data_IF_117863420807
#
_entry.id   IF_117863420807
#
_cell.length_a   1.000
_cell.length_b   1.000
_cell.length_c   1.000
_cell.angle_alpha   90.00
_cell.angle_beta   90.00
_cell.angle_gamma   90.00
#
_symmetry.space_group_name_H-M   'P 1'
#
loop_
_entity.id
_entity.type
_entity.pdbx_description
1 polymer ?
#
# COMPACT_ATOMS: atom_id res chain seq x y z
N UNK A 1 59.90 -35.65 -36.56
CA UNK A 1 59.57 -34.29 -35.40
C UNK A 1 58.05 -34.46 -35.93
N UNK A 2 57.31 -34.83 -36.56
CA UNK A 2 55.59 -34.89 -36.77
C UNK A 2 54.47 -35.68 -35.32
N UNK A 3 54.77 -36.46 -34.53
CA UNK A 3 54.11 -36.83 -33.48
C UNK A 3 53.94 -35.69 -32.61
N UNK A 4 55.15 -35.42 -31.74
CA UNK A 4 55.13 -34.19 -30.58
C UNK A 4 54.43 -32.76 -30.93
N UNK A 5 54.58 -32.64 -32.31
CA UNK A 5 53.78 -31.41 -32.40
C UNK A 5 52.28 -31.34 -32.64
N UNK A 6 51.83 -32.72 -33.48
CA UNK A 6 50.39 -33.13 -33.71
C UNK A 6 49.85 -33.52 -31.98
N UNK A 7 50.46 -33.96 -31.01
CA UNK A 7 50.20 -33.92 -29.78
C UNK A 7 49.87 -32.45 -29.28
N UNK A 8 50.76 -31.44 -29.38
CA UNK A 8 50.87 -30.46 -28.72
C UNK A 8 49.56 -29.19 -29.31
N UNK A 9 49.35 -29.47 -30.33
CA UNK A 9 48.11 -29.22 -31.00
C UNK A 9 47.11 -29.71 -30.28
N UNK A 10 46.75 -31.05 -30.66
CA UNK A 10 45.93 -31.59 -29.67
C UNK A 10 45.10 -31.33 -28.50
N UNK A 11 46.21 -31.01 -27.36
CA UNK A 11 45.97 -30.45 -25.84
C UNK A 11 45.85 -28.92 -26.25
N UNK A 12 46.61 -28.53 -26.84
CA UNK A 12 45.82 -27.18 -26.73
C UNK A 12 44.45 -26.76 -27.53
N UNK A 13 43.90 -27.69 -28.50
CA UNK A 13 42.50 -27.37 -28.94
C UNK A 13 41.66 -28.22 -27.86
N UNK A 14 42.14 -29.27 -27.16
CA UNK A 14 40.93 -29.56 -25.98
C UNK A 14 41.08 -28.49 -24.99
N UNK A 15 42.76 -27.79 -24.42
CA UNK A 15 42.24 -26.37 -23.75
C UNK A 15 41.26 -25.51 -23.90
N UNK A 16 41.49 -25.03 -25.56
CA UNK A 16 40.76 -24.06 -25.68
C UNK A 16 39.02 -24.42 -25.72
N UNK A 17 39.08 -25.38 -25.81
CA UNK A 17 37.42 -26.30 -26.25
C UNK A 17 36.93 -26.51 -24.71
N UNK A 18 37.42 -26.77 -23.94
CA UNK A 18 37.27 -26.25 -22.34
C UNK A 18 36.73 -24.79 -22.03
N UNK A 19 37.97 -24.07 -22.46
CA UNK A 19 37.86 -22.68 -22.04
C UNK A 19 36.65 -22.20 -22.45
N UNK A 20 35.88 -22.38 -23.75
CA UNK A 20 34.86 -21.68 -25.06
C UNK A 20 33.67 -22.47 -24.09
N UNK A 21 33.45 -23.66 -23.60
CA UNK A 21 32.78 -24.32 -23.35
C UNK A 21 32.27 -24.21 -21.72
N UNK A 22 33.79 -23.29 -21.00
CA UNK A 22 33.48 -23.01 -19.68
C UNK A 22 32.82 -21.41 -19.80
N UNK A 23 32.86 -20.64 -20.54
CA UNK A 23 32.62 -19.54 -20.87
C UNK A 23 31.20 -19.49 -21.68
N UNK A 24 30.83 -20.45 -22.54
CA UNK A 24 29.28 -20.62 -22.70
C UNK A 24 28.66 -20.97 -21.32
N UNK A 25 29.09 -22.12 -20.76
CA UNK A 25 27.99 -22.46 -19.56
C UNK A 25 27.95 -21.46 -18.37
N UNK A 26 29.26 -20.58 -18.29
CA UNK A 26 28.82 -19.29 -17.20
C UNK A 26 28.19 -17.96 -17.88
N UNK A 27 27.70 -18.26 -19.59
CA UNK A 27 27.20 -17.31 -20.14
C UNK A 27 25.64 -17.75 -20.02
N UNK A 28 25.18 -18.81 -19.97
CA UNK A 28 24.02 -19.77 -19.48
C UNK A 28 23.50 -19.27 -18.16
N UNK A 29 24.26 -19.66 -17.83
CA UNK A 29 24.15 -19.98 -15.85
C UNK A 29 23.70 -17.70 -15.60
N UNK A 30 24.43 -17.17 -15.77
CA UNK A 30 24.27 -15.85 -16.17
C UNK A 30 23.33 -15.32 -16.55
N UNK A 31 23.03 -15.73 -17.66
CA UNK A 31 21.62 -15.68 -18.68
C UNK A 31 20.17 -15.84 -17.71
N UNK A 32 20.39 -17.42 -17.12
CA UNK A 32 19.35 -17.93 -16.23
C UNK A 32 19.21 -17.08 -14.85
N UNK A 33 20.05 -16.50 -13.98
CA UNK A 33 20.13 -15.61 -12.98
C UNK A 33 19.97 -14.23 -13.46
N UNK A 34 20.47 -13.91 -14.85
CA UNK A 34 19.65 -12.55 -14.90
C UNK A 34 18.24 -12.13 -15.63
N UNK A 35 17.29 -13.06 -15.74
CA UNK A 35 16.23 -13.22 -15.81
C UNK A 35 15.49 -12.62 -15.38
N UNK A 36 14.58 -10.89 -15.78
CA UNK A 36 13.77 -10.74 -14.72
C UNK A 36 12.53 -11.64 -14.60
N UNK A 37 12.24 -11.33 -13.64
CA UNK A 37 10.82 -12.20 -12.47
C UNK A 37 10.01 -11.47 -13.28
N UNK A 38 9.17 -12.87 -14.01
CA UNK A 38 7.39 -11.96 -14.64
C UNK A 38 6.66 -11.21 -13.44
N UNK A 39 6.04 -10.29 -14.33
CA UNK A 39 5.36 -9.96 -13.67
C UNK A 39 3.83 -9.71 -14.33
N UNK A 40 2.81 -9.47 -13.82
CA UNK A 40 1.48 -9.40 -13.86
C UNK A 40 1.22 -8.00 -14.66
N UNK A 41 0.53 -8.04 -16.17
CA UNK A 41 0.67 -7.24 -16.60
C UNK A 41 -0.69 -5.79 -16.21
N UNK A 42 -1.55 -6.81 -15.46
CA UNK A 42 -2.44 -5.33 -15.02
C UNK A 42 -2.25 -4.71 -13.35
N UNK A 43 -1.82 -6.01 -13.05
CA UNK A 43 -1.51 -5.27 -11.10
C UNK A 43 0.17 -4.58 -11.22
N UNK A 44 1.17 -4.95 -12.30
CA UNK A 44 2.37 -4.72 -12.29
C UNK A 44 3.18 -5.51 -10.96
N UNK A 45 2.78 -6.50 -10.29
CA UNK A 45 2.78 -7.03 -9.16
C UNK A 45 3.57 -8.47 -9.66
N UNK A 46 4.85 -8.41 -9.32
CA UNK A 46 5.86 -9.80 -9.52
C UNK A 46 5.07 -11.09 -9.26
N UNK A 47 5.18 -11.75 -10.66
CA UNK A 47 4.70 -13.27 -10.20
C UNK A 47 5.16 -14.22 -9.28
N UNK A 48 5.10 -14.10 -8.03
CA UNK A 48 5.48 -15.04 -6.97
C UNK A 48 4.12 -15.23 -5.99
N UNK A 49 4.82 -16.36 -5.57
CA UNK A 49 3.72 -17.16 -4.24
C UNK A 49 3.92 -16.26 -2.81
N UNK A 50 4.64 -15.18 -2.98
CA UNK A 50 4.56 -14.28 -1.73
C UNK A 50 3.99 -13.11 -2.30
N UNK A 51 3.42 -12.44 -1.01
CA UNK A 51 2.51 -11.08 -0.77
C UNK A 51 3.80 -9.87 -1.44
N UNK A 52 3.25 -8.78 -2.03
CA UNK A 52 4.54 -7.86 -1.76
C UNK A 52 4.11 -6.54 -0.36
N UNK A 53 4.93 -6.13 0.48
CA UNK A 53 4.38 -5.00 1.19
C UNK A 53 3.56 -4.17 0.62
N UNK A 54 2.53 -3.86 1.06
CA UNK A 54 1.68 -3.03 0.85
C UNK A 54 0.87 -2.04 2.10
N UNK A 55 0.97 -0.88 1.34
CA UNK A 55 0.09 0.45 1.88
C UNK A 55 -1.40 0.41 0.89
N UNK A 56 -2.11 0.78 1.91
CA UNK A 56 -3.30 1.25 1.68
C UNK A 56 -3.91 2.67 2.18
N UNK A 57 -4.60 3.32 1.31
CA UNK A 57 -4.94 4.92 1.63
C UNK A 57 -6.49 4.39 0.98
N UNK A 58 -6.57 4.89 2.52
CA UNK A 58 -8.28 4.88 2.67
C UNK A 58 -8.83 6.71 3.09
N UNK A 59 -9.58 6.83 1.49
CA UNK A 59 -10.19 8.51 1.83
C UNK A 59 -11.59 8.50 2.59
N UNK A 60 -12.05 8.84 3.16
CA UNK A 60 -13.86 8.59 4.25
C UNK A 60 -14.45 10.05 3.90
N UNK A 61 -14.88 9.92 3.22
CA UNK A 61 -15.54 10.79 1.96
C UNK A 61 -17.25 11.35 3.14
N UNK A 62 -17.30 11.56 3.96
CA UNK A 62 -18.55 11.26 4.90
C UNK A 62 -19.21 13.31 4.85
N UNK A 63 -18.05 14.18 4.65
CA UNK A 63 -18.69 15.80 4.13
C UNK A 63 -18.06 15.79 3.12
N UNK A 64 -18.64 16.85 2.33
CA UNK A 64 -17.64 18.02 1.91
C UNK A 64 -15.78 17.94 2.14
N UNK A 65 -15.29 18.25 0.94
CA UNK A 65 -13.96 19.10 1.02
C UNK A 65 -14.01 20.32 0.55
N UNK A 66 -13.42 21.17 0.67
CA UNK A 66 -12.74 22.37 0.40
C UNK A 66 -12.06 22.17 -0.52
N UNK A 67 -11.36 22.97 -1.85
CA UNK A 67 -10.57 22.94 -2.86
C UNK A 67 -8.87 22.62 -2.15
N UNK A 68 -8.96 23.15 -1.15
CA UNK A 68 -7.45 23.47 -0.89
C UNK A 68 -7.10 22.01 0.02
N UNK A 69 -8.35 21.31 0.73
CA UNK A 69 -8.12 20.08 1.35
C UNK A 69 -8.31 18.88 0.09
N UNK A 70 -9.00 19.02 -1.12
CA UNK A 70 -8.15 18.33 -2.09
C UNK A 70 -7.25 18.82 -2.44
N UNK A 71 -6.59 19.51 -2.38
CA UNK A 71 -4.94 19.71 -3.06
C UNK A 71 -3.98 18.78 -1.36
N UNK A 72 -4.59 19.38 -0.56
CA UNK A 72 -3.95 18.29 0.41
C UNK A 72 -3.91 16.89 0.23
N UNK A 73 -5.04 16.17 -0.17
CA UNK A 73 -5.03 14.69 0.01
C UNK A 73 -4.24 14.22 -1.23
N UNK A 74 -4.74 15.13 -3.08
CA UNK A 74 -3.63 14.66 -3.63
C UNK A 74 -2.49 14.62 -3.94
N UNK A 75 -1.91 15.79 -2.47
CA UNK A 75 -0.16 15.75 -2.61
C UNK A 75 0.10 14.81 -1.50
N UNK A 76 -0.96 14.52 -0.11
CA UNK A 76 -1.01 13.52 0.21
C UNK A 76 -0.46 11.88 -0.29
N UNK A 77 -1.61 11.69 -1.39
CA UNK A 77 -1.34 10.61 -2.45
C UNK A 77 -0.07 10.62 -2.77
N UNK A 78 0.42 11.53 -3.74
CA UNK A 78 1.67 11.65 -3.79
C UNK A 78 2.69 11.49 -3.47
N UNK A 79 3.00 12.17 -1.97
CA UNK A 79 4.18 11.60 -0.90
C UNK A 79 3.96 10.10 -0.65
N UNK A 80 3.03 9.89 -0.73
CA UNK A 80 2.56 8.42 -0.17
C UNK A 80 3.50 7.41 -1.56
N UNK A 81 2.95 7.26 -2.39
CA UNK A 81 3.74 6.93 -3.68
C UNK A 81 5.38 7.19 -3.77
N UNK A 82 5.84 8.20 -3.41
CA UNK A 82 7.11 8.46 -3.55
C UNK A 82 7.89 7.79 -2.59
N UNK A 83 7.17 6.99 -1.14
CA UNK A 83 7.89 6.90 0.21
C UNK A 83 8.24 4.98 -0.59
N UNK A 84 7.24 4.52 -1.68
CA UNK A 84 6.88 3.47 -2.26
C UNK A 84 8.27 2.63 -2.74
N UNK A 85 8.59 1.26 -1.70
CA UNK A 85 9.47 0.63 -2.11
C UNK A 85 9.35 -0.08 -3.32
N UNK A 86 10.41 -0.27 -4.60
CA UNK A 86 10.00 -1.07 -5.54
C UNK A 86 9.53 -2.94 -5.09
N UNK A 87 8.56 -2.86 -5.93
CA UNK A 87 7.59 -4.10 -5.86
C UNK A 87 6.72 -4.10 -4.50
N UNK A 88 6.65 -2.80 -3.96
CA UNK A 88 5.52 -2.43 -2.89
C UNK A 88 4.14 -2.30 -3.59
N UNK A 89 2.91 -3.02 -3.07
CA UNK A 89 1.64 -2.57 -3.20
C UNK A 89 0.93 -1.42 -3.13
N UNK A 90 0.52 -0.48 -3.81
CA UNK A 90 -0.43 0.55 -3.45
C UNK A 90 -1.52 0.49 -4.16
N UNK A 91 -2.71 0.88 -2.87
CA UNK A 91 -3.68 0.55 -3.76
C UNK A 91 -4.83 1.87 -2.51
N UNK A 92 -6.03 2.39 -3.33
CA UNK A 92 -6.45 3.21 -2.92
C UNK A 92 -7.79 2.72 -2.90
N UNK A 93 -8.68 3.59 -1.86
CA UNK A 93 -10.21 2.91 -1.28
C UNK A 93 -11.06 4.18 -1.46
N UNK A 94 -12.07 4.03 -1.52
CA UNK A 94 -12.92 5.15 -1.38
C UNK A 94 -13.98 4.04 -0.10
N UNK A 95 -14.08 5.02 1.45
CA UNK A 95 -15.13 4.89 1.84
C UNK A 95 -16.62 4.95 1.46
N UNK A 96 -17.52 4.27 1.19
CA UNK A 96 -18.96 4.13 1.24
C UNK A 96 -19.70 4.52 2.13
N UNK A 97 -21.22 4.71 2.20
CA UNK A 97 -22.06 5.17 3.02
C UNK A 97 -21.95 3.25 3.91
N UNK A 98 -21.91 2.14 3.06
CA UNK A 98 -22.08 1.17 3.77
C UNK A 98 -20.86 0.62 4.97
N UNK A 99 -19.80 1.20 4.60
CA UNK A 99 -18.33 0.41 4.96
C UNK A 99 -17.80 -0.31 4.24
N UNK A 100 -18.44 -0.94 3.04
CA UNK A 100 -17.91 -1.66 1.85
C UNK A 100 -16.82 -0.61 0.90
N UNK A 101 -16.20 -1.56 0.55
CA UNK A 101 -15.21 -0.78 -0.26
C UNK A 101 -15.43 -1.82 -1.53
N UNK A 102 -14.86 -0.87 -2.72
CA UNK A 102 -14.54 -2.65 -4.23
C UNK A 102 -13.26 -2.86 -3.50
N UNK A 103 -13.42 -4.45 -3.40
CA UNK A 103 -11.94 -5.11 -3.13
C UNK A 103 -10.65 -4.72 -3.91
N UNK A 104 -11.43 -4.49 -5.11
CA UNK A 104 -10.14 -4.25 -6.35
C UNK A 104 -9.60 -2.95 -5.75
N UNK A 105 -10.19 -1.69 -5.02
CA UNK A 105 -10.31 -0.23 -5.06
C UNK A 105 -9.83 0.46 -6.22
N UNK A 106 -10.11 1.48 -6.02
CA UNK A 106 -10.28 2.19 -7.34
C UNK A 106 -8.86 2.37 -8.02
N UNK A 107 -7.71 1.98 -7.14
CA UNK A 107 -6.24 1.75 -8.20
C UNK A 107 -5.74 0.76 -6.59
N UNK A 108 -5.03 0.12 -7.63
CA UNK A 108 -4.33 -0.96 -6.78
C UNK A 108 -3.32 -1.24 -7.79
N UNK A 109 -1.79 -0.93 -7.30
CA UNK A 109 -0.90 -1.74 -8.62
C UNK A 109 0.58 -1.57 -7.59
N UNK A 110 1.49 -2.09 -7.85
CA UNK A 110 2.79 -2.73 -7.20
C UNK A 110 3.44 -1.41 -8.35
N UNK A 111 4.40 -0.68 -7.57
CA UNK A 111 5.40 -0.04 -7.71
C UNK A 111 6.45 -0.83 -9.19
N UNK A 112 6.85 -0.25 -9.83
CA UNK A 112 7.34 -1.01 -10.91
C UNK A 112 8.63 -0.45 -10.57
N UNK A 113 8.98 0.25 -10.12
CA UNK A 113 10.31 0.75 -9.97
C UNK A 113 10.81 1.77 -11.13
N UNK A 114 11.23 2.93 -10.38
CA UNK A 114 11.48 4.28 -11.72
C UNK A 114 13.52 4.66 -10.90
N UNK A 115 13.45 5.70 -12.62
CA UNK A 115 15.43 6.00 -12.59
C UNK A 115 16.25 4.99 -11.49
N UNK A 116 16.31 5.53 -10.66
CA UNK A 116 18.01 4.65 -10.33
C UNK A 116 17.59 4.01 -8.90
N UNK A 117 16.47 3.77 -8.89
CA UNK A 117 15.98 2.88 -7.71
C UNK A 117 16.01 0.89 -8.72
N UNK A 118 16.28 0.59 -10.07
CA UNK A 118 16.22 0.15 -11.20
C UNK A 118 17.88 -0.11 -11.23
N UNK A 119 18.25 -1.71 -11.38
CA UNK A 119 19.85 -1.57 -11.45
C UNK A 119 20.34 -1.03 -12.76
N UNK A 120 21.20 -0.04 -13.30
CA UNK A 120 21.47 0.64 -14.23
C UNK A 120 22.16 -0.24 -15.32
N UNK A 121 22.96 -1.52 -15.04
CA UNK A 121 23.77 -2.25 -15.60
C UNK A 121 22.95 -2.89 -16.47
N UNK A 122 21.87 -2.93 -16.58
CA UNK A 122 20.24 -3.70 -17.55
C UNK A 122 19.33 -3.19 -18.46
N UNK A 123 18.94 -1.97 -17.86
CA UNK A 123 17.90 -1.11 -18.49
C UNK A 123 18.46 0.60 -18.51
N UNK A 124 17.33 0.97 -20.04
CA UNK A 124 17.58 2.31 -20.30
C UNK A 124 17.00 2.93 -19.60
N UNK A 125 17.15 4.01 -18.58
CA UNK A 125 16.75 5.16 -17.60
C UNK A 125 15.47 5.73 -18.14
N UNK A 126 15.42 5.97 -19.45
CA UNK A 126 14.35 6.41 -19.99
C UNK A 126 13.33 5.74 -20.38
N UNK A 127 13.47 4.86 -20.77
CA UNK A 127 12.54 3.42 -20.58
C UNK A 127 11.60 3.22 -19.52
N UNK A 128 12.87 2.91 -18.62
CA UNK A 128 11.80 2.65 -17.25
C UNK A 128 11.02 3.91 -16.61
N UNK A 129 11.58 5.17 -16.76
CA UNK A 129 10.92 6.20 -16.72
C UNK A 129 9.13 6.11 -17.44
N UNK A 130 9.52 6.19 -18.74
CA UNK A 130 8.53 6.38 -19.50
C UNK A 130 7.45 5.29 -19.10
N UNK A 131 7.74 4.02 -18.74
CA UNK A 131 6.97 2.84 -18.28
C UNK A 131 6.47 2.91 -17.06
N UNK A 132 6.95 3.81 -16.11
CA UNK A 132 6.75 4.18 -14.90
C UNK A 132 5.49 5.36 -14.86
N UNK A 133 5.93 5.80 -15.46
CA UNK A 133 4.98 7.46 -16.10
C UNK A 133 3.53 7.05 -16.19
N UNK A 134 3.88 5.97 -17.41
CA UNK A 134 2.48 5.73 -18.49
C UNK A 134 1.69 4.49 -18.03
N UNK A 135 2.05 3.69 -16.80
CA UNK A 135 1.41 2.89 -16.46
C UNK A 135 1.09 2.31 -14.91
N UNK A 136 2.24 3.47 -14.49
CA UNK A 136 1.72 4.10 -12.60
C UNK A 136 1.48 5.14 -12.41
N UNK A 137 1.74 5.91 -12.90
CA UNK A 137 1.90 7.72 -12.19
C UNK A 137 0.36 8.17 -13.46
N UNK A 138 0.57 7.80 -14.21
CA UNK A 138 -0.74 8.85 -14.68
C UNK A 138 -2.13 7.80 -14.39
N UNK A 139 -2.03 6.73 -14.69
CA UNK A 139 -3.46 6.17 -14.09
C UNK A 139 -3.42 6.36 -12.66
N UNK A 140 -2.58 6.70 -11.81
CA UNK A 140 -2.97 6.91 -10.53
C UNK A 140 -3.51 8.48 -10.18
N UNK A 141 -2.96 9.54 -11.06
CA UNK A 141 -3.11 10.94 -10.84
C UNK A 141 -4.93 10.90 -11.31
N UNK A 142 -5.03 9.94 -12.70
CA UNK A 142 -6.42 10.28 -12.82
C UNK A 142 -7.39 9.71 -11.70
N UNK A 143 -6.91 8.32 -11.53
CA UNK A 143 -7.94 7.89 -9.89
C UNK A 143 -7.69 9.18 -8.58
N UNK A 144 -6.63 9.99 -8.61
CA UNK A 144 -6.69 10.94 -8.11
C UNK A 144 -7.77 12.21 -7.74
N UNK A 145 -7.62 12.41 -9.25
CA UNK A 145 -8.87 13.66 -9.70
C UNK A 145 -10.12 13.03 -9.47
N UNK A 146 -10.87 11.90 -9.25
CA UNK A 146 -12.19 11.22 -9.09
C UNK A 146 -12.40 11.30 -7.69
N UNK A 147 -10.78 11.19 -7.12
CA UNK A 147 -11.16 10.32 -5.20
C UNK A 147 -11.28 11.75 -4.61
N UNK A 148 -10.79 13.03 -5.06
CA UNK A 148 -10.82 14.21 -4.46
C UNK A 148 -12.03 14.84 -4.52
N UNK A 149 -13.05 14.59 -5.39
CA UNK A 149 -14.17 14.63 -5.54
C UNK A 149 -14.84 14.73 -4.44
N UNK A 150 -15.95 15.90 -3.95
CA UNK A 150 -16.53 15.77 -2.46
C UNK A 150 -17.76 15.23 -3.00
N UNK A 151 -18.15 14.05 -1.77
CA UNK A 151 -19.52 13.25 -1.93
C UNK A 151 -19.66 13.65 -0.82
N UNK A 152 -21.02 13.28 -0.33
CA UNK A 152 -21.53 13.01 1.13
C UNK A 152 -21.79 11.85 1.24
N UNK A 153 -21.66 10.96 2.14
CA UNK A 153 -22.31 9.90 2.75
C UNK A 153 -22.93 9.66 4.20
N UNK A 154 -23.84 9.34 4.32
CA UNK A 154 -24.69 9.11 5.38
C UNK A 154 -24.10 8.66 6.80
N UNK A 155 -22.92 7.79 6.61
CA UNK A 155 -22.38 6.86 7.62
C UNK A 155 -20.91 6.44 7.49
N UNK A 156 -20.40 6.49 8.51
CA UNK A 156 -18.39 6.46 8.68
C UNK A 156 -18.30 5.29 9.52
N UNK A 157 -18.20 3.99 8.94
CA UNK A 157 -18.23 2.86 9.65
C UNK A 157 -16.48 2.98 8.94
N UNK A 158 -15.66 3.20 9.77
CA UNK A 158 -14.04 3.88 9.59
C UNK A 158 -13.51 2.16 10.08
N UNK A 159 -13.56 1.77 11.29
CA UNK A 159 -12.89 0.61 11.78
C UNK A 159 -13.69 -0.45 11.00
N UNK A 160 -14.90 -0.50 10.53
CA UNK A 160 -14.97 -1.69 9.50
C UNK A 160 -14.55 -1.92 8.64
N UNK A 161 -14.25 -0.61 7.80
CA UNK A 161 -13.88 -0.68 6.43
C UNK A 161 -12.07 -1.04 6.30
N UNK A 162 -11.51 -0.51 7.85
CA UNK A 162 -10.67 -0.75 8.13
C UNK A 162 -10.03 -2.73 8.21
N UNK A 163 -10.73 -2.83 9.03
CA UNK A 163 -11.07 -4.40 9.52
C UNK A 163 -11.30 -5.29 8.26
N UNK A 164 -12.04 -5.11 7.46
CA UNK A 164 -12.46 -5.69 5.77
C UNK A 164 -11.43 -5.77 4.86
N UNK A 165 -10.18 -4.54 4.95
CA UNK A 165 -9.48 -4.58 4.17
C UNK A 165 -8.20 -5.62 4.59
N UNK A 166 -7.97 -6.04 5.73
CA UNK A 166 -7.19 -7.10 6.63
C UNK A 166 -7.94 -8.16 5.74
N UNK A 167 -8.95 -8.43 5.42
CA UNK A 167 -9.70 -9.90 5.05
C UNK A 167 -9.36 -10.05 3.52
N UNK A 168 -8.99 -9.07 2.97
CA UNK A 168 -8.57 -8.85 1.53
C UNK A 168 -7.39 -9.97 1.27
N UNK A 169 -7.13 -10.77 0.58
CA UNK A 169 -6.21 -11.36 -0.31
C UNK A 169 -4.89 -10.90 0.01
N UNK A 170 -4.94 -9.50 -0.68
CA UNK A 170 -3.79 -8.67 -0.87
C UNK A 170 -3.44 -8.09 0.26
N UNK A 171 -4.36 -7.67 1.52
CA UNK A 171 -3.73 -7.36 2.29
C UNK A 171 -3.79 -8.33 3.96
N UNK A 172 -4.01 -9.29 3.57
CA UNK A 172 -4.37 -10.50 4.37
C UNK A 172 -2.60 -10.72 5.35
N UNK A 173 -2.70 -11.11 6.85
CA UNK A 173 -1.72 -10.82 7.52
C UNK A 173 -0.53 -11.97 6.95
N UNK A 174 -0.65 -12.50 5.66
CA UNK A 174 0.40 -13.00 4.59
C UNK A 174 1.07 -12.20 4.46
N UNK A 175 0.59 -10.80 4.01
CA UNK A 175 1.61 -9.77 3.15
C UNK A 175 2.97 -8.82 4.22
N UNK A 176 3.68 -8.80 3.94
CA UNK A 176 4.75 -7.99 4.98
C UNK A 176 4.58 -6.58 5.06
N UNK A 177 5.14 -5.84 5.75
CA UNK A 177 4.99 -4.85 6.29
C UNK A 177 3.20 -3.75 5.64
N UNK A 178 2.32 -3.95 6.47
CA UNK A 178 0.89 -3.68 5.78
C UNK A 178 1.11 -2.26 6.29
N UNK A 179 0.63 -1.06 5.71
CA UNK A 179 0.19 -0.34 5.79
C UNK A 179 -0.99 0.39 5.77
N UNK A 180 -1.67 1.05 6.57
CA UNK A 180 -3.20 1.78 6.16
C UNK A 180 -2.33 3.30 6.56
N UNK A 181 -2.87 4.77 5.14
CA UNK A 181 -2.81 5.56 5.65
C UNK A 181 -4.27 6.23 5.75
N UNK A 182 -4.68 6.62 6.32
CA UNK A 182 -6.85 6.68 6.56
C UNK A 182 -6.52 8.66 6.54
N UNK A 183 -7.02 8.85 5.59
CA UNK A 183 -7.46 10.55 5.82
C UNK A 183 -8.76 11.04 6.11
N UNK A 184 -9.39 10.80 7.63
CA UNK A 184 -10.73 11.12 8.09
C UNK A 184 -10.43 11.99 8.91
N UNK A 185 -11.94 12.46 9.19
CA UNK A 185 -12.61 13.07 10.57
C UNK A 185 -12.36 12.87 11.76
N UNK A 186 -12.46 11.10 11.19
CA UNK A 186 -12.21 9.97 12.65
C UNK A 186 -13.36 10.13 13.68
N UNK A 187 -14.37 10.62 12.83
CA UNK A 187 -16.15 10.66 13.45
C UNK A 187 -16.96 9.13 13.22
N UNK A 188 -16.31 8.05 13.93
CA UNK A 188 -17.36 7.09 13.32
C UNK A 188 -19.00 7.13 13.64
N UNK A 189 -19.70 6.63 12.70
CA UNK A 189 -20.75 6.66 12.72
C UNK A 189 -20.86 5.23 12.44
N UNK A 190 -21.49 4.44 12.87
CA UNK A 190 -22.02 3.12 11.89
C UNK A 190 -22.79 2.36 13.60
N UNK A 191 -23.01 1.33 13.87
CA UNK A 191 -23.67 0.15 14.42
C UNK A 191 -22.54 -0.07 15.35
N UNK A 192 -21.48 -0.24 15.23
CA UNK A 192 -20.95 -0.27 16.88
C UNK A 192 -20.22 0.94 17.26
N UNK A 193 -20.10 1.82 16.62
CA UNK A 193 -20.63 3.48 18.05
C UNK A 193 -20.99 3.94 17.14
N UNK A 194 -21.19 5.34 17.14
CA UNK A 194 -21.25 6.79 16.86
C UNK A 194 -20.34 7.81 17.38
N UNK A 195 -19.50 8.86 16.98
CA UNK A 195 -19.00 9.41 17.54
C UNK A 195 -19.53 10.83 17.46
N UNK A 196 -20.44 11.08 16.88
CA UNK A 196 -21.54 12.09 17.29
C UNK A 196 -21.96 12.62 18.07
N UNK A 197 -21.45 13.35 18.76
CA UNK A 197 -22.40 14.49 20.32
C UNK A 197 -22.61 15.43 19.90
N UNK A 198 -23.48 15.73 20.57
CA UNK A 198 -23.76 17.13 20.99
C UNK A 198 -22.99 18.05 21.45
N UNK A 199 -22.37 19.56 21.51
CA UNK A 199 -21.39 20.34 21.88
C UNK A 199 -20.21 19.86 21.82
N UNK A 200 -19.74 19.38 20.51
CA UNK A 200 -18.46 18.62 20.19
C UNK A 200 -17.40 18.15 21.79
N UNK A 201 -18.57 16.92 22.38
CA UNK A 201 -17.72 16.64 23.19
C UNK A 201 -18.11 14.82 22.72
N UNK A 202 -17.68 14.17 23.12
CA UNK A 202 -17.55 12.86 23.32
C UNK A 202 -18.74 11.71 23.87
N UNK A 203 -19.44 11.11 22.85
CA UNK A 203 -20.80 11.16 23.82
C UNK A 203 -20.62 10.03 24.92
N UNK A 204 -21.99 10.38 25.48
CA UNK A 204 -21.69 9.99 26.97
C UNK A 204 -21.82 7.97 26.77
N UNK A 205 -23.05 7.61 25.90
CA UNK A 205 -23.16 6.34 25.69
C UNK A 205 -21.56 5.90 24.79
N UNK A 206 -20.75 6.16 24.53
CA UNK A 206 -19.47 5.59 24.43
C UNK A 206 -19.17 4.06 24.51
N UNK A 207 -19.31 3.10 24.16
CA UNK A 207 -19.01 1.43 24.71
C UNK A 207 -17.25 1.40 24.77
N UNK A 208 -16.70 1.03 25.65
CA UNK A 208 -15.48 0.64 25.88
C UNK A 208 -14.71 0.57 24.84
N UNK A 209 -13.60 0.76 24.73
CA UNK A 209 -12.23 0.57 23.62
C UNK A 209 -12.47 -0.88 23.98
N UNK A 210 -11.86 -1.98 24.66
CA UNK A 210 -11.99 -3.15 24.42
C UNK A 210 -13.19 -4.03 24.14
N UNK A 211 -14.46 -3.51 24.18
CA UNK A 211 -15.73 -4.03 24.16
C UNK A 211 -16.21 -3.74 22.33
N UNK A 212 -15.17 -2.87 21.66
CA UNK A 212 -15.55 -2.48 20.69
C UNK A 212 -14.47 -3.38 19.96
N UNK A 213 -13.03 -3.43 20.32
CA UNK A 213 -11.98 -4.43 19.69
C UNK A 213 -12.48 -5.70 19.88
N UNK A 214 -13.27 -6.52 20.38
CA UNK A 214 -13.30 -7.35 21.01
C UNK A 214 -14.72 -7.95 19.90
N UNK A 215 -15.41 -6.99 19.60
CA UNK A 215 -16.59 -7.28 18.63
C UNK A 215 -16.47 -7.15 17.43
N UNK A 216 -15.11 -6.43 16.87
CA UNK A 216 -14.30 -6.52 15.84
C UNK A 216 -13.90 -7.47 15.47
N UNK A 217 -12.96 -8.38 16.29
CA UNK A 217 -12.24 -9.38 16.24
C UNK A 217 -12.67 -10.95 16.18
N UNK A 218 -13.99 -10.72 16.69
CA UNK A 218 -15.15 -11.67 16.75
C UNK A 218 -16.00 -11.45 14.94
N UNK A 219 -15.81 -10.26 14.45
CA UNK A 219 -16.67 -10.32 13.31
C UNK A 219 -15.19 -10.62 12.02
N UNK A 220 -14.38 -10.18 12.50
CA UNK A 220 -13.43 -9.49 10.92
C UNK A 220 -11.69 -10.91 11.59
N UNK A 221 -11.80 -11.28 12.68
CA UNK A 221 -10.72 -12.10 13.54
C UNK A 221 -9.55 -10.70 13.47
N UNK A 222 -8.41 -11.02 13.54
CA UNK A 222 -7.52 -10.10 14.27
C UNK A 222 -6.80 -9.96 12.95
N UNK A 223 -7.73 -9.55 11.97
CA UNK A 223 -7.04 -8.81 10.73
C UNK A 223 -5.96 -7.50 10.89
N UNK A 224 -5.96 -6.91 11.95
CA UNK A 224 -5.44 -5.23 11.72
C UNK A 224 -4.61 -5.51 12.62
N UNK A 225 -4.14 -7.25 13.12
CA UNK A 225 -2.84 -7.25 14.05
C UNK A 225 -1.53 -6.82 13.21
N UNK A 226 -0.47 -5.76 13.64
CA UNK A 226 0.88 -5.49 13.26
C UNK A 226 0.47 -4.51 12.13
N UNK A 227 -0.66 -3.61 12.18
CA UNK A 227 -1.06 -3.13 11.08
C UNK A 227 -0.21 -1.53 11.28
N UNK A 228 0.74 -1.01 10.32
CA UNK A 228 0.73 0.26 10.76
C UNK A 228 -0.32 1.47 9.89
N UNK A 229 -0.73 2.59 11.16
CA UNK A 229 -1.53 3.29 10.43
C UNK A 229 -1.12 4.59 10.92
N UNK A 230 -1.09 5.22 9.69
CA UNK A 230 -1.09 6.57 9.21
C UNK A 230 -2.31 7.69 9.45
N UNK A 231 -2.86 8.60 10.45
CA UNK A 231 -3.84 8.75 10.77
C UNK A 231 -3.62 10.43 9.65
N UNK A 232 -4.21 10.76 8.92
CA UNK A 232 -4.64 12.37 8.33
C UNK A 232 -5.74 13.11 8.70
N UNK A 233 -6.06 13.16 10.14
CA UNK A 233 -7.15 13.84 10.29
C UNK A 233 -7.43 15.13 9.38
N UNK A 234 -8.86 15.35 9.57
CA UNK A 234 -9.67 16.35 8.84
C UNK A 234 -9.68 17.03 9.99
N UNK A 235 -9.50 18.44 10.30
CA UNK A 235 -10.24 19.00 11.14
C UNK A 235 -11.70 19.40 11.26
N UNK A 236 -12.27 19.31 11.90
CA UNK A 236 -14.20 20.02 11.75
C UNK A 236 -14.28 20.93 13.16
N UNK A 237 -14.36 21.89 12.92
CA UNK A 237 -14.29 23.50 13.37
C UNK A 237 -15.10 23.27 14.51
N UNK A 238 -16.26 22.33 14.87
CA UNK A 238 -17.31 22.12 15.92
C UNK A 238 -16.56 21.14 16.62
N UNK A 239 -15.75 20.47 16.41
CA UNK A 239 -15.17 18.90 16.72
C UNK A 239 -13.77 19.14 17.18
N UNK A 240 -12.77 19.83 16.65
CA UNK A 240 -11.51 20.36 16.57
C UNK A 240 -10.80 19.83 18.16
N UNK A 241 -11.32 20.26 18.60
CA UNK A 241 -10.71 20.03 20.50
C UNK A 241 -10.90 18.56 21.03
N UNK A 242 -11.96 17.93 20.94
CA UNK A 242 -12.63 16.60 20.81
C UNK A 242 -11.82 15.67 19.85
N UNK A 243 -11.43 16.11 18.87
CA UNK A 243 -10.82 15.05 17.58
C UNK A 243 -9.23 15.11 18.33
N UNK A 244 -8.67 16.06 18.44
CA UNK A 244 -7.40 16.00 18.96
C UNK A 244 -7.00 15.64 20.67
N UNK A 245 -8.22 15.71 21.50
CA UNK A 245 -8.21 15.27 22.96
C UNK A 245 -8.82 13.59 22.74
N UNK A 246 -10.02 13.95 23.51
CA UNK A 246 -10.86 12.78 23.84
C UNK A 246 -11.45 11.79 22.75
N UNK A 247 -11.34 11.74 21.78
CA UNK A 247 -11.94 10.98 20.85
C UNK A 247 -10.47 10.50 20.35
N UNK A 248 -8.84 10.94 20.14
CA UNK A 248 -7.63 10.60 19.84
C UNK A 248 -7.38 9.67 21.17
N UNK A 249 -7.38 9.94 21.94
CA UNK A 249 -7.47 8.97 23.14
C UNK A 249 -8.52 7.77 23.21
N UNK A 250 -9.60 7.96 22.86
CA UNK A 250 -10.23 6.70 22.90
C UNK A 250 -9.73 5.97 21.63
N UNK A 251 -9.88 6.68 20.37
CA UNK A 251 -9.45 6.14 18.91
C UNK A 251 -8.10 5.14 19.44
N UNK A 252 -7.20 5.50 20.30
CA UNK A 252 -5.96 5.53 20.52
C UNK A 252 -5.63 3.80 21.21
N UNK A 253 -6.47 3.67 22.15
CA UNK A 253 -7.23 2.67 23.30
C UNK A 253 -7.77 1.52 21.83
N UNK A 254 -8.50 2.01 21.13
CA UNK A 254 -9.73 0.76 20.01
C UNK A 254 -8.09 0.10 19.57
N UNK A 255 -7.18 1.05 18.78
CA UNK A 255 -6.39 0.36 18.06
C UNK A 255 -5.12 -0.27 18.87
N UNK A 256 -4.89 0.32 20.06
CA UNK A 256 -3.92 -0.69 20.90
C UNK A 256 -4.46 -1.85 21.26
N UNK A 257 -5.75 -2.21 21.72
CA UNK A 257 -6.32 -3.44 21.35
C UNK A 257 -6.37 -4.31 20.77
N UNK A 258 -6.91 -3.63 19.47
CA UNK A 258 -6.81 -4.39 18.04
C UNK A 258 -5.53 -5.04 16.99
N UNK A 259 -3.66 -4.38 18.24
CA UNK A 259 -2.79 -4.55 17.57
C UNK A 259 -2.28 -3.51 16.50
N UNK A 260 -2.74 -2.45 16.08
CA UNK A 260 -1.99 -1.15 15.62
C UNK A 260 -1.24 -0.36 16.20
N UNK A 261 -0.35 0.13 15.09
CA UNK A 261 0.36 1.07 15.44
C UNK A 261 0.09 2.49 14.75
N UNK A 262 -0.64 3.02 15.55
CA UNK A 262 -1.29 4.58 14.79
C UNK A 262 -0.36 5.70 15.10
N UNK A 263 -0.50 6.67 14.05
CA UNK A 263 0.73 7.69 14.26
C UNK A 263 -0.50 8.85 13.59
N UNK A 264 -0.84 10.16 14.66
CA UNK A 264 -1.64 10.71 14.11
C UNK A 264 -1.34 12.36 13.87
N UNK A 265 -1.14 13.13 12.24
CA UNK A 265 -0.83 14.32 11.82
C UNK A 265 -2.14 14.78 11.47
N UNK A 266 -2.30 16.14 11.33
CA UNK A 266 -3.29 16.72 10.71
C UNK A 266 -2.95 16.49 9.33
N UNK A 267 -4.34 16.87 8.15
CA UNK A 267 -4.18 16.93 7.08
C UNK A 267 -3.19 17.79 6.77
#
# INVERSE_FOLDING_TARGET
MSRRRRQRQRRMAYINFAIIALLIAGGVAAFQFLKPVPYDEQTLCLLSDELPPHTAIILDKTDEYDESQADLIADLIRRSRDRLEVGERLSMFELDAEGQFDPRGEFSLCNPGRGGQVNPLFRNPRMIEERYATLFETPMDAVIEDLVVPKEAPSSPILEAMARLGQTENFSPDAPARRIVIVSDMLQNSDLFSAYGGGGVLPANMPRARDVAEAVERRYGRSLSGVELEIRLIPRGRYTDMQRGALKEYWSEVFSELGLQADWRDL
#
